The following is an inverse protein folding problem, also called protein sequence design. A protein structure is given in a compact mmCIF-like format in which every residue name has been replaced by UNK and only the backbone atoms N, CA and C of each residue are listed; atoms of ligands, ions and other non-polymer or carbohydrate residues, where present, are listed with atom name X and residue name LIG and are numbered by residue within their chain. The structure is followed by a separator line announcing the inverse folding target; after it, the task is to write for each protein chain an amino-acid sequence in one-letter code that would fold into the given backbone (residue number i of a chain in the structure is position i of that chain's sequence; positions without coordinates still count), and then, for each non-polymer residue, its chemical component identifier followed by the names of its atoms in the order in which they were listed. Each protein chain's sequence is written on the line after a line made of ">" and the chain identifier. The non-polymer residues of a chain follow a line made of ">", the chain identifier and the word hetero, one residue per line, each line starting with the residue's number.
data_IF_325792474233
#
_entry.id   IF_325792474233
#
_cell.length_a   1.000
_cell.length_b   1.000
_cell.length_c   1.000
_cell.angle_alpha   90.00
_cell.angle_beta   90.00
_cell.angle_gamma   90.00
#
_symmetry.space_group_name_H-M   'P 1'
#
loop_
_entity.id
_entity.type
_entity.pdbx_description
1 polymer ?
#
# COMPACT_ATOMS: atom_id res chain seq x y z
N UNK A 1 40.83 -14.66 23.97
CA UNK A 1 39.72 -14.54 23.80
C UNK A 1 39.67 -13.18 22.66
N UNK A 2 40.27 -11.72 22.71
CA UNK A 2 39.83 -11.24 21.59
C UNK A 2 40.00 -11.27 20.28
N UNK A 3 40.51 -12.54 19.95
CA UNK A 3 41.07 -13.33 18.35
C UNK A 3 39.03 -14.09 18.09
N UNK A 4 38.88 -14.80 19.02
CA UNK A 4 38.24 -15.56 19.22
C UNK A 4 36.73 -14.77 19.29
N UNK A 5 36.23 -13.50 20.24
CA UNK A 5 35.58 -12.60 19.78
C UNK A 5 34.96 -11.90 18.85
N UNK A 6 36.29 -11.47 18.13
CA UNK A 6 36.35 -10.58 16.85
C UNK A 6 35.60 -11.88 15.94
N UNK A 7 35.85 -12.84 15.27
CA UNK A 7 35.25 -13.72 14.39
C UNK A 7 33.98 -13.81 14.99
N UNK A 8 33.15 -13.94 16.16
CA UNK A 8 32.03 -13.99 16.49
C UNK A 8 31.01 -12.68 15.88
N UNK A 9 32.05 -11.60 16.28
CA UNK A 9 31.22 -10.55 15.80
C UNK A 9 31.21 -10.52 14.27
N UNK A 10 32.27 -10.82 13.68
CA UNK A 10 32.19 -11.08 11.84
C UNK A 10 31.46 -11.93 11.54
N UNK A 11 30.99 -13.21 12.02
CA UNK A 11 29.60 -13.67 12.00
C UNK A 11 28.04 -13.21 12.05
N UNK A 12 28.09 -12.88 13.34
CA UNK A 12 26.88 -11.87 13.57
C UNK A 12 26.49 -11.07 12.72
N UNK A 13 27.69 -10.57 12.25
CA UNK A 13 27.23 -9.30 11.64
C UNK A 13 27.25 -9.24 10.13
N UNK A 14 27.80 -10.31 9.37
CA UNK A 14 27.08 -10.91 8.00
C UNK A 14 25.60 -11.73 8.13
N UNK A 15 25.59 -12.30 9.45
CA UNK A 15 23.92 -12.87 9.38
C UNK A 15 23.26 -11.81 9.39
N UNK A 16 23.46 -10.24 10.24
CA UNK A 16 23.10 -9.52 10.35
C UNK A 16 22.73 -8.80 9.23
N UNK A 17 23.16 -9.16 8.37
CA UNK A 17 23.60 -7.90 6.98
C UNK A 17 22.43 -8.81 6.10
N UNK A 18 22.93 -9.84 5.63
CA UNK A 18 21.71 -10.56 5.02
C UNK A 18 20.57 -10.77 5.27
N UNK A 19 20.01 -10.41 6.49
CA UNK A 19 18.36 -10.10 7.13
C UNK A 19 17.99 -8.76 6.90
N UNK A 20 18.96 -8.22 7.04
CA UNK A 20 18.59 -6.42 6.47
C UNK A 20 18.33 -6.83 4.60
N UNK A 21 19.25 -7.20 3.91
CA UNK A 21 18.98 -7.33 2.89
C UNK A 21 17.40 -8.06 2.66
N UNK A 22 17.54 -9.56 3.08
CA UNK A 22 16.04 -9.81 3.00
C UNK A 22 14.68 -9.31 3.25
N UNK A 23 15.09 -7.91 4.42
CA UNK A 23 13.96 -7.09 4.99
C UNK A 23 13.55 -6.24 3.87
N UNK A 24 14.83 -5.64 3.54
CA UNK A 24 14.71 -4.55 2.01
C UNK A 24 13.77 -5.08 0.75
N UNK A 25 13.94 -6.64 0.60
CA UNK A 25 13.37 -6.69 -0.41
C UNK A 25 11.57 -7.27 -0.16
N UNK A 26 11.74 -7.80 1.05
CA UNK A 26 10.44 -7.44 1.54
C UNK A 26 9.38 -6.47 1.62
N UNK A 27 10.06 -5.51 1.95
CA UNK A 27 9.40 -4.07 1.88
C UNK A 27 9.09 -3.48 0.17
N UNK A 28 10.52 -3.92 -0.38
CA UNK A 28 9.99 -3.37 -2.01
C UNK A 28 8.85 -4.27 -2.22
N UNK A 29 8.68 -5.85 -2.19
CA UNK A 29 7.34 -6.59 -2.56
C UNK A 29 6.25 -5.90 -2.06
N UNK A 30 6.17 -5.59 -0.52
CA UNK A 30 4.77 -5.12 -0.09
C UNK A 30 4.55 -3.42 -0.48
N UNK A 31 5.80 -2.76 -0.69
CA UNK A 31 5.15 -1.52 -1.95
C UNK A 31 4.68 -1.53 -3.10
N UNK A 32 4.98 -2.71 -3.76
CA UNK A 32 4.73 -2.70 -5.26
C UNK A 32 2.91 -3.35 -4.88
N UNK A 33 2.42 -4.00 -4.01
CA UNK A 33 1.33 -4.56 -3.80
C UNK A 33 0.34 -3.63 -3.60
N UNK A 34 1.00 -2.89 -2.51
CA UNK A 34 0.09 -1.71 -2.01
C UNK A 34 -0.22 -0.46 -3.31
N UNK A 35 1.14 0.07 -3.98
CA UNK A 35 0.48 0.35 -5.73
C UNK A 35 -0.79 -0.11 -5.84
N UNK A 36 -0.44 -1.27 -6.72
CA UNK A 36 -1.42 -1.95 -7.09
C UNK A 36 -2.84 -1.98 -6.36
N UNK A 37 -2.95 -1.86 -5.52
CA UNK A 37 -4.10 -1.87 -4.49
C UNK A 37 -4.92 -0.36 -4.74
N UNK A 38 -3.87 0.57 -4.68
CA UNK A 38 -4.27 1.38 -4.85
C UNK A 38 -4.84 1.80 -6.29
N UNK A 39 -3.83 1.82 -7.38
CA UNK A 39 -4.43 1.70 -8.97
C UNK A 39 -6.15 1.15 -9.01
N UNK A 40 -6.00 0.35 -8.66
CA UNK A 40 -7.27 -1.00 -8.59
C UNK A 40 -8.62 0.09 -8.22
N UNK A 41 -8.19 0.56 -6.96
CA UNK A 41 -9.33 1.32 -6.14
C UNK A 41 -10.11 3.05 -7.15
N UNK A 42 -8.84 3.45 -7.01
CA UNK A 42 -9.07 4.38 -8.19
C UNK A 42 -9.42 4.22 -9.68
N UNK A 43 -9.12 2.95 -10.20
CA UNK A 43 -10.04 2.52 -11.29
C UNK A 43 -11.40 2.26 -11.22
N UNK A 44 -11.54 1.52 -10.22
CA UNK A 44 -12.89 1.38 -9.41
C UNK A 44 -13.73 2.74 -9.08
N UNK A 45 -13.12 3.29 -8.88
CA UNK A 45 -13.62 4.85 -8.46
C UNK A 45 -14.57 5.60 -9.08
N UNK A 46 -13.46 5.65 -10.35
CA UNK A 46 -13.74 6.64 -11.63
C UNK A 46 -14.93 5.87 -12.39
N UNK A 47 -14.33 4.59 -12.65
CA UNK A 47 -15.82 3.77 -13.40
C UNK A 47 -17.25 4.14 -12.68
N UNK A 48 -17.05 4.27 -11.02
CA UNK A 48 -18.22 4.54 -10.66
C UNK A 48 -19.17 5.65 -10.64
N UNK A 49 -18.07 6.81 -10.67
CA UNK A 49 -17.89 8.14 -10.88
C UNK A 49 -18.59 8.51 -12.53
N UNK A 50 -17.81 8.35 -13.27
CA UNK A 50 -17.96 8.47 -14.69
C UNK A 50 -19.59 7.64 -15.69
N UNK A 51 -19.71 6.15 -14.77
CA UNK A 51 -20.88 5.39 -15.56
C UNK A 51 -21.93 5.16 -14.25
N UNK A 52 -21.46 5.17 -13.47
CA UNK A 52 -22.92 4.33 -12.52
C UNK A 52 -23.39 5.26 -11.66
N UNK A 53 -22.89 6.54 -11.69
CA UNK A 53 -23.75 7.70 -10.91
C UNK A 53 -24.33 8.82 -12.22
N UNK A 54 -24.12 9.05 -12.89
CA UNK A 54 -24.75 9.20 -14.20
C UNK A 54 -26.33 8.48 -14.29
N UNK A 55 -26.00 7.31 -14.69
CA UNK A 55 -26.96 6.60 -14.73
C UNK A 55 -27.74 6.58 -13.64
N UNK A 56 -27.56 6.46 -12.18
CA UNK A 56 -28.06 6.38 -11.01
C UNK A 56 -28.96 7.72 -10.44
N UNK A 57 -28.24 9.07 -11.41
CA UNK A 57 -29.32 10.22 -11.26
C UNK A 57 -30.47 10.29 -12.60
N UNK A 58 -30.35 9.65 -13.48
CA UNK A 58 -31.31 9.55 -14.80
C UNK A 58 -32.38 8.77 -14.44
N UNK A 59 -32.15 7.45 -13.10
CA UNK A 59 -33.18 6.46 -12.77
C UNK A 59 -33.80 7.15 -11.44
N UNK A 60 -33.35 7.69 -11.14
CA UNK A 60 -34.21 8.61 -9.86
C UNK A 60 -34.24 9.70 -10.46
N UNK A 61 -34.44 10.50 -11.64
CA UNK A 61 -35.69 11.46 -12.77
C UNK A 61 -36.79 10.71 -12.70
N UNK A 62 -36.76 9.34 -13.36
CA UNK A 62 -37.77 9.00 -13.92
C UNK A 62 -38.49 7.91 -12.51
N UNK A 63 -38.37 8.07 -11.41
CA UNK A 63 -38.64 7.90 -10.34
C UNK A 63 -38.36 6.05 -9.87
N UNK A 64 -37.43 5.97 -10.83
CA UNK A 64 -37.01 4.54 -10.24
C UNK A 64 -36.03 4.59 -9.20
N UNK A 65 -36.30 4.30 -7.92
CA UNK A 65 -35.32 4.42 -6.57
C UNK A 65 -35.78 2.83 -5.98
N UNK A 66 -34.13 2.83 -5.05
CA UNK A 66 -34.00 2.00 -4.64
C UNK A 66 -34.52 1.80 -3.34
N UNK A 67 -35.51 0.56 -3.36
CA UNK A 67 -36.70 0.82 -1.89
C UNK A 67 -35.54 0.08 -0.92
N UNK A 68 -35.35 1.50 0.02
CA UNK A 68 -34.69 1.22 1.22
C UNK A 68 -32.92 1.34 1.29
N UNK A 69 -32.23 2.33 -0.01
CA UNK A 69 -30.91 1.81 -0.45
C UNK A 69 -30.53 3.31 -0.83
N UNK A 70 -29.73 4.27 -0.07
CA UNK A 70 -28.97 5.52 -1.11
C UNK A 70 -27.43 5.17 -1.83
N UNK A 71 -27.27 6.15 -2.95
CA UNK A 71 -26.04 6.18 -3.35
C UNK A 71 -25.30 6.25 -1.96
N UNK A 72 -24.88 5.45 -1.45
CA UNK A 72 -23.08 6.16 -0.57
C UNK A 72 -21.81 6.27 -1.48
N UNK A 73 -21.39 7.32 -1.48
CA UNK A 73 -20.03 7.51 -2.39
C UNK A 73 -19.04 6.77 -1.03
N UNK A 74 -18.28 5.92 -2.08
CA UNK A 74 -17.04 5.70 -1.14
C UNK A 74 -16.24 6.76 -0.30
N UNK A 75 -15.85 6.55 1.10
CA UNK A 75 -15.08 7.86 1.56
C UNK A 75 -13.38 7.80 0.95
N UNK A 76 -12.83 8.72 1.37
CA UNK A 76 -11.41 8.69 0.89
C UNK A 76 -10.79 8.38 1.72
N UNK A 77 -9.58 7.41 1.32
CA UNK A 77 -8.85 6.45 1.50
C UNK A 77 -7.85 7.66 2.68
N UNK A 78 -7.91 7.65 3.93
CA UNK A 78 -8.04 8.57 4.92
C UNK A 78 -6.04 8.31 5.07
N UNK A 79 -5.61 7.22 4.92
CA UNK A 79 -4.08 7.13 5.47
C UNK A 79 -3.20 6.53 4.05
N UNK A 80 -2.28 7.06 3.92
CA UNK A 80 -1.24 7.12 2.63
C UNK A 80 -0.07 5.68 3.90
N UNK A 81 0.46 5.04 2.82
CA UNK A 81 1.32 4.20 3.81
C UNK A 81 2.67 4.90 3.99
N UNK A 82 3.24 4.37 5.44
CA UNK A 82 4.21 5.42 5.87
C UNK A 82 5.37 5.57 5.20
N UNK A 83 6.11 6.37 5.12
CA UNK A 83 7.21 6.73 4.04
C UNK A 83 8.83 6.27 5.03
N UNK A 84 8.83 5.32 4.58
CA UNK A 84 10.29 4.79 5.14
C UNK A 84 11.26 5.59 4.39
N UNK A 85 12.02 6.52 5.34
CA UNK A 85 12.94 7.66 5.83
C UNK A 85 14.51 6.69 5.70
N UNK A 86 14.87 6.34 4.10
CA UNK A 86 15.91 5.56 3.57
C UNK A 86 17.26 6.74 3.94
N UNK A 87 17.06 8.07 4.87
CA UNK A 87 18.35 8.85 5.36
C UNK A 87 19.15 8.03 6.31
N UNK A 88 18.37 6.93 6.74
CA UNK A 88 19.45 6.04 8.26
C UNK A 88 19.89 5.08 7.10
N UNK A 89 20.18 4.74 6.17
CA UNK A 89 20.46 3.28 5.28
C UNK A 89 21.38 4.52 4.58
N UNK A 90 22.29 4.73 5.31
CA UNK A 90 23.72 5.25 4.21
C UNK A 90 24.28 3.81 3.89
N UNK A 91 24.39 3.45 3.09
CA UNK A 91 25.25 2.91 1.88
C UNK A 91 26.27 3.46 1.06
N UNK A 92 28.01 3.16 1.85
CA UNK A 92 28.77 4.10 0.77
C UNK A 92 28.68 3.50 -0.32
#
# INVERSE_FOLDING_TARGET
>A
MIAENAKKISELGHILYERICTMGENFDNLRRSLKSAVDHYNKTAGSLEARVFPAAREFNKLGIHAKNKSLSTAKELESLPRNLHTGELKVD
#
